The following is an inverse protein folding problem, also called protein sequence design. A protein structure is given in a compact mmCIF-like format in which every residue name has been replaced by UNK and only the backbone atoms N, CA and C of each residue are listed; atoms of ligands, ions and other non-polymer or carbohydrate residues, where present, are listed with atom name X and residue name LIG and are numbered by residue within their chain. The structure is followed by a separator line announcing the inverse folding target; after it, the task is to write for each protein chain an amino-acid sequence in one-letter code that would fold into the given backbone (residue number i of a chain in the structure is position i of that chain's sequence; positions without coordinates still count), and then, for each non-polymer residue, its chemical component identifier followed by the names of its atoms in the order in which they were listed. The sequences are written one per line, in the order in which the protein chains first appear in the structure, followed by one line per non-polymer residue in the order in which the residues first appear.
data_IF_158070362641
#
_entry.id   IF_158070362641
#
_cell.length_a   1.000
_cell.length_b   1.000
_cell.length_c   1.000
_cell.angle_alpha   90.00
_cell.angle_beta   90.00
_cell.angle_gamma   90.00
#
_symmetry.space_group_name_H-M   'P 1'
#
loop_
_entity.id
_entity.type
_entity.pdbx_description
1 polymer ?
#
# COMPACT_ATOMS: atom_id res chain seq x y z
N UNK A 1 -27.66 -2.79 -11.74
CA UNK A 1 -25.91 -2.07 -12.31
C UNK A 1 -25.44 -1.23 -10.99
N UNK A 2 -24.35 -1.47 -10.71
CA UNK A 2 -24.01 -0.29 -9.47
C UNK A 2 -23.42 0.77 -10.60
N UNK A 3 -24.17 1.97 -10.39
CA UNK A 3 -23.58 2.69 -10.40
C UNK A 3 -21.98 3.57 -10.62
N UNK A 4 -21.10 3.66 -11.45
CA UNK A 4 -19.79 4.50 -11.04
C UNK A 4 -20.23 5.85 -10.91
N UNK A 5 -19.76 5.86 -9.70
CA UNK A 5 -19.72 7.29 -9.48
C UNK A 5 -18.44 7.67 -9.92
N UNK A 6 -18.40 8.38 -10.61
CA UNK A 6 -16.58 8.57 -11.27
C UNK A 6 -16.57 9.92 -10.11
N UNK A 7 -16.24 9.24 -8.91
CA UNK A 7 -15.68 9.79 -7.61
C UNK A 7 -14.39 10.44 -7.82
N UNK A 8 -14.55 11.88 -8.61
CA UNK A 8 -13.18 12.50 -8.46
C UNK A 8 -12.42 12.84 -6.85
N UNK A 9 -11.72 11.97 -6.86
CA UNK A 9 -10.40 12.00 -5.66
C UNK A 9 -9.76 13.59 -5.89
N UNK A 10 -9.24 14.41 -4.98
CA UNK A 10 -8.31 15.65 -5.53
C UNK A 10 -6.93 14.72 -4.82
N UNK A 11 -6.65 14.41 -5.26
CA UNK A 11 -5.15 13.16 -4.60
C UNK A 11 -3.95 14.73 -4.51
N UNK A 12 -4.13 15.49 -5.18
CA UNK A 12 -3.35 16.86 -4.61
C UNK A 12 -3.39 17.49 -3.47
N UNK A 13 -4.92 17.54 -3.31
CA UNK A 13 -5.50 17.53 -1.52
C UNK A 13 -5.06 16.97 -0.78
N UNK A 14 -5.11 15.59 -1.35
CA UNK A 14 -5.07 14.84 0.20
C UNK A 14 -3.35 14.80 0.52
N UNK A 15 -2.60 14.80 -0.27
CA UNK A 15 -1.37 14.59 -0.65
C UNK A 15 -0.39 15.60 0.41
N UNK A 16 -1.53 17.58 0.02
CA UNK A 16 -1.17 18.54 1.02
C UNK A 16 -1.57 18.15 2.42
N UNK A 17 -2.55 17.64 2.93
CA UNK A 17 -2.93 17.19 4.01
C UNK A 17 -1.90 16.19 4.44
N UNK A 18 -1.62 15.49 4.08
CA UNK A 18 -0.83 14.50 4.38
C UNK A 18 0.55 15.28 4.73
N UNK A 19 1.27 15.32 4.14
CA UNK A 19 2.66 16.53 4.76
C UNK A 19 2.37 17.57 5.64
N UNK A 20 1.03 18.00 5.00
CA UNK A 20 0.87 19.19 6.68
C UNK A 20 0.79 18.32 7.90
N UNK A 21 0.45 17.16 7.94
CA UNK A 21 0.28 16.00 9.00
C UNK A 21 1.72 15.80 9.45
N UNK A 22 2.20 15.00 8.81
CA UNK A 22 3.84 15.07 8.89
C UNK A 22 4.41 16.16 9.44
N UNK A 23 4.39 17.13 8.48
CA UNK A 23 5.13 18.44 9.25
C UNK A 23 4.73 19.03 10.56
N UNK A 24 3.82 18.84 10.89
CA UNK A 24 3.46 19.18 12.01
C UNK A 24 3.92 17.57 13.11
N UNK A 25 4.52 16.57 13.01
CA UNK A 25 4.75 16.13 13.93
C UNK A 25 6.55 15.86 13.69
N UNK A 26 7.06 16.74 13.11
CA UNK A 26 8.31 16.81 13.06
C UNK A 26 8.98 17.92 13.49
N UNK A 27 9.86 18.05 14.02
CA UNK A 27 10.90 19.21 14.84
C UNK A 27 11.53 20.31 13.60
N UNK A 28 10.71 21.30 13.03
CA UNK A 28 11.42 22.05 11.51
C UNK A 28 10.42 21.75 10.65
N UNK A 29 9.31 20.81 10.70
CA UNK A 29 8.49 20.83 9.28
C UNK A 29 9.04 20.08 7.93
N UNK A 30 10.32 19.42 8.51
CA UNK A 30 10.77 18.16 7.44
C UNK A 30 10.01 17.23 7.06
N UNK A 31 9.67 16.73 6.05
CA UNK A 31 9.24 15.42 5.42
C UNK A 31 9.75 14.60 4.75
N UNK A 32 11.18 14.97 4.52
CA UNK A 32 11.94 14.18 4.19
C UNK A 32 12.49 13.14 4.90
N UNK A 33 12.54 12.79 5.98
CA UNK A 33 13.10 11.72 6.66
C UNK A 33 11.79 10.64 6.63
N UNK A 34 10.28 11.43 6.65
CA UNK A 34 8.96 10.54 6.97
C UNK A 34 9.16 9.83 5.07
N UNK A 35 9.10 10.15 4.41
CA UNK A 35 8.98 9.92 2.97
C UNK A 35 9.85 8.35 2.73
N UNK A 36 11.40 9.18 2.89
CA UNK A 36 11.87 7.91 2.54
C UNK A 36 11.49 6.60 3.95
N UNK A 37 11.04 6.73 5.12
CA UNK A 37 10.52 5.97 5.63
C UNK A 37 9.32 5.00 5.25
N UNK A 38 8.18 6.26 4.71
CA UNK A 38 7.33 5.95 3.87
C UNK A 38 7.14 4.80 2.88
N UNK A 39 8.35 5.68 2.13
CA UNK A 39 9.00 4.76 0.61
C UNK A 39 9.43 3.09 1.28
N UNK A 40 10.20 3.14 1.67
CA UNK A 40 10.31 1.73 2.15
C UNK A 40 9.14 0.78 3.31
N UNK A 41 8.30 1.02 3.78
CA UNK A 41 6.96 0.77 4.76
C UNK A 41 6.25 0.04 3.69
N UNK A 42 5.91 1.42 2.10
CA UNK A 42 5.19 1.26 1.47
C UNK A 42 5.18 -0.19 0.12
N UNK A 43 6.44 -0.27 -0.24
CA UNK A 43 7.38 -0.96 -0.83
C UNK A 43 7.07 -2.19 -0.08
N UNK A 44 8.14 -2.46 1.04
CA UNK A 44 7.69 -3.46 1.63
C UNK A 44 6.41 -4.33 2.04
N UNK A 45 5.42 -3.46 1.94
CA UNK A 45 4.12 -3.82 2.28
C UNK A 45 3.26 -4.33 0.99
N UNK A 46 3.83 -4.13 0.03
CA UNK A 46 3.39 -4.17 -0.93
C UNK A 46 3.79 -5.86 -1.48
N UNK A 47 5.04 -6.27 -1.27
CA UNK A 47 5.85 -7.24 -1.40
C UNK A 47 5.16 -8.10 -0.22
N UNK A 48 4.68 -7.98 0.62
CA UNK A 48 4.14 -8.78 2.00
C UNK A 48 2.93 -9.19 0.99
N UNK A 49 2.13 -8.00 0.61
CA UNK A 49 1.15 -8.17 -0.07
C UNK A 49 0.49 -9.13 -0.93
N UNK A 50 2.05 -9.43 -1.84
CA UNK A 50 1.58 -10.02 -3.30
C UNK A 50 2.37 -11.91 -2.36
N UNK A 51 3.03 -12.01 -1.43
CA UNK A 51 3.65 -13.10 -0.77
C UNK A 51 1.83 -13.70 -0.39
N UNK A 52 1.59 -12.87 0.43
CA UNK A 52 0.35 -13.28 1.09
C UNK A 52 -0.49 -13.77 -0.17
N UNK A 53 -0.86 -12.87 -1.34
CA UNK A 53 -1.37 -13.45 -1.90
C UNK A 53 -1.39 -14.21 -2.94
N UNK A 54 -0.22 -14.74 -3.29
CA UNK A 54 0.84 -15.96 -3.85
C UNK A 54 0.28 -17.14 -2.64
N UNK A 55 0.78 -17.18 -1.18
CA UNK A 55 0.18 -18.27 -0.24
C UNK A 55 -1.68 -18.55 -0.13
N UNK A 56 -2.28 -17.54 -0.28
CA UNK A 56 -3.80 -17.82 -0.32
C UNK A 56 -3.91 -18.49 -1.59
N UNK A 57 -3.37 -18.07 -2.59
CA UNK A 57 -4.08 -18.49 -3.88
C UNK A 57 -3.44 -20.35 -4.53
N UNK A 58 -2.31 -20.30 -3.24
CA UNK A 58 -1.57 -21.52 -4.07
C UNK A 58 -1.82 -22.60 -2.38
N UNK A 59 -2.28 -21.88 -1.64
CA UNK A 59 -2.59 -22.86 -0.41
C UNK A 59 -1.59 -23.26 0.07
N UNK A 60 -0.37 -22.46 0.06
CA UNK A 60 0.79 -22.76 0.35
C UNK A 60 1.60 -21.81 2.09
N UNK A 61 2.39 -22.38 2.04
CA UNK A 61 3.19 -21.70 3.21
C UNK A 61 4.58 -21.10 2.99
N UNK A 62 4.68 -19.86 2.87
CA UNK A 62 6.23 -19.60 2.98
C UNK A 62 7.20 -18.98 3.93
N UNK A 63 8.38 -19.85 4.10
CA UNK A 63 8.92 -19.67 5.43
C UNK A 63 9.65 -18.76 6.07
N UNK A 64 9.90 -18.17 7.00
CA UNK A 64 10.49 -17.00 6.97
C UNK A 64 11.86 -16.97 5.89
N UNK A 65 12.45 -17.59 6.52
CA UNK A 65 14.05 -17.69 5.64
C UNK A 65 13.71 -17.59 4.18
N UNK A 66 12.93 -18.38 3.49
CA UNK A 66 12.69 -17.85 1.91
C UNK A 66 11.86 -16.58 1.76
N UNK A 67 10.82 -16.16 2.31
CA UNK A 67 10.44 -14.94 2.53
C UNK A 67 11.90 -14.07 2.77
N UNK A 68 12.88 -14.38 3.85
CA UNK A 68 13.80 -13.17 3.53
C UNK A 68 14.42 -13.12 2.51
N UNK A 69 15.10 -14.19 1.85
CA UNK A 69 15.37 -14.45 0.09
C UNK A 69 14.95 -13.76 -0.57
N UNK A 70 13.54 -13.75 -0.97
CA UNK A 70 12.58 -12.48 -1.43
C UNK A 70 12.58 -11.15 -1.74
N UNK A 71 12.59 -10.99 -0.58
CA UNK A 71 13.21 -9.29 0.06
C UNK A 71 13.81 -9.25 -0.06
N UNK A 72 15.02 -9.86 -0.03
CA UNK A 72 16.88 -9.40 -0.67
C UNK A 72 17.03 -9.52 -2.07
N UNK A 73 16.08 -10.73 -3.22
CA UNK A 73 16.08 -10.33 -4.40
C UNK A 73 15.23 -9.13 -4.84
N UNK A 74 14.14 -8.62 -4.13
CA UNK A 74 13.26 -7.56 -4.96
C UNK A 74 14.03 -6.45 -4.40
N UNK A 75 14.89 -6.04 -3.43
CA UNK A 75 15.72 -5.25 -2.67
C UNK A 75 16.79 -4.70 -3.81
N UNK A 76 17.63 -5.92 -4.13
CA UNK A 76 18.63 -5.94 -4.89
C UNK A 76 18.07 -5.59 -6.80
N UNK A 77 17.09 -5.44 -6.73
CA UNK A 77 16.17 -5.33 -8.23
C UNK A 77 15.83 -3.80 -8.28
N UNK A 78 15.42 -3.69 -7.06
CA UNK A 78 14.66 -1.74 -6.97
C UNK A 78 15.61 -0.75 -5.78
N UNK A 79 16.41 -1.57 -5.96
CA UNK A 79 18.26 -0.94 -5.13
C UNK A 79 17.64 -0.08 -4.07
N UNK A 80 16.92 -0.78 -2.97
CA UNK A 80 16.38 0.26 -2.06
C UNK A 80 16.19 -1.05 -1.27
N UNK A 81 16.21 -0.51 0.60
CA UNK A 81 16.03 -1.31 1.52
C UNK A 81 14.64 -1.15 1.96
N UNK A 82 14.54 -2.59 2.15
CA UNK A 82 12.72 -3.93 2.47
C UNK A 82 13.24 -3.59 3.76
N UNK A 83 11.76 -3.49 4.47
CA UNK A 83 12.14 -4.81 6.02
C UNK A 83 10.84 -5.84 6.11
N UNK A 84 10.61 -6.31 6.06
CA UNK A 84 10.29 -8.14 5.89
C UNK A 84 8.55 -7.77 6.91
N UNK A 85 9.34 -7.08 8.01
CA UNK A 85 7.84 -6.87 9.06
C UNK A 85 6.84 -5.81 8.32
N UNK A 86 7.46 -4.49 7.81
CA UNK A 86 6.54 -3.61 7.50
C UNK A 86 5.12 -3.87 6.65
N UNK A 87 4.36 -4.19 7.63
CA UNK A 87 2.60 -4.37 6.91
C UNK A 87 1.85 -3.32 6.97
N UNK A 88 2.07 -2.34 7.79
CA UNK A 88 1.09 -0.69 7.87
C UNK A 88 2.04 0.58 7.44
N UNK A 89 1.67 1.09 6.44
CA UNK A 89 1.93 2.43 6.01
C UNK A 89 1.10 3.91 6.48
N UNK A 90 1.78 4.75 6.77
CA UNK A 90 1.73 5.92 7.39
C UNK A 90 0.47 6.82 6.38
N UNK A 91 0.27 6.65 5.26
CA UNK A 91 -0.51 6.81 4.38
C UNK A 91 -1.98 6.33 4.75
N UNK A 92 -2.32 4.52 4.83
CA UNK A 92 -3.24 4.09 4.77
C UNK A 92 -4.09 5.16 6.44
N UNK A 93 -3.23 5.04 7.33
CA UNK A 93 -3.60 5.55 8.84
C UNK A 93 -4.20 6.73 8.44
N UNK A 94 -3.44 7.80 7.73
CA UNK A 94 -4.24 9.05 7.34
C UNK A 94 -5.40 9.31 6.82
N UNK A 95 -5.53 8.11 5.53
CA UNK A 95 -7.09 8.05 4.85
C UNK A 95 -7.91 7.64 5.83
N UNK A 96 -7.42 7.06 6.98
CA UNK A 96 -8.68 6.12 7.40
C UNK A 96 -9.36 7.01 8.33
N UNK A 97 -8.50 7.97 9.09
CA UNK A 97 -8.91 9.17 9.85
C UNK A 97 -9.23 10.76 9.01
N UNK A 98 -8.81 11.00 7.52
CA UNK A 98 -8.76 11.70 6.98
C UNK A 98 -10.47 12.58 6.65
N UNK A 99 -10.71 13.26 7.13
CA UNK A 99 -12.47 14.03 7.06
C UNK A 99 -12.76 14.12 5.59
N UNK A 100 -12.31 14.50 4.47
CA UNK A 100 -11.92 14.85 3.22
C UNK A 100 -12.50 13.37 2.53
N UNK A 101 -10.95 12.44 2.50
CA UNK A 101 -11.88 11.15 2.27
C UNK A 101 -13.02 10.31 2.72
N UNK A 102 -12.80 10.54 4.23
CA UNK A 102 -14.11 9.81 4.67
C UNK A 102 -15.62 10.76 4.37
N UNK A 103 -15.62 11.77 3.70
CA UNK A 103 -16.46 12.46 3.45
C UNK A 103 -16.94 11.75 1.88
N UNK A 104 -15.82 11.29 1.09
CA UNK A 104 -15.81 10.32 -0.49
C UNK A 104 -16.12 9.47 -0.46
N UNK A 105 -16.47 8.54 0.67
CA UNK A 105 -16.28 7.15 0.68
C UNK A 105 -17.81 7.30 1.16
N UNK A 106 -18.45 8.10 2.12
CA UNK A 106 -19.55 8.32 2.72
C UNK A 106 -20.37 8.73 1.67
N UNK A 107 -20.27 9.71 0.34
CA UNK A 107 -20.70 10.15 -1.18
C UNK A 107 -20.79 8.98 -2.42
N UNK A 108 -19.71 7.93 -1.74
CA UNK A 108 -19.55 6.88 -2.50
C UNK A 108 -20.76 5.54 -2.35
N UNK A 109 -20.84 5.61 -1.11
CA UNK A 109 -21.75 4.42 -0.20
C UNK A 109 -23.15 4.93 -0.70
N UNK A 110 -23.25 6.24 -0.36
CA UNK A 110 -24.87 6.90 -0.49
C UNK A 110 -25.59 6.80 0.75
N UNK A 111 -26.84 6.89 0.71
CA UNK A 111 -27.61 7.38 2.31
C UNK A 111 -27.71 5.90 2.28
N UNK A 112 -27.76 5.45 4.07
CA UNK A 112 -28.38 4.24 4.27
C UNK A 112 -27.48 3.02 4.20
N UNK A 113 -26.43 3.07 3.86
CA UNK A 113 -25.47 1.70 3.89
C UNK A 113 -25.16 1.67 5.09
N UNK A 114 -25.43 0.27 5.17
CA UNK A 114 -24.77 -1.02 6.47
C UNK A 114 -23.51 -0.06 6.96
N UNK A 115 -23.16 -0.37 8.46
CA UNK A 115 -21.54 -0.21 9.02
C UNK A 115 -20.60 -0.73 8.18
N UNK A 116 -20.87 -1.91 7.69
CA UNK A 116 -20.09 -3.34 6.90
C UNK A 116 -19.61 -2.96 5.91
N UNK A 117 -20.53 -2.82 4.92
CA UNK A 117 -20.31 -2.43 3.77
C UNK A 117 -19.67 -1.13 3.50
N UNK A 118 -19.96 -0.06 4.48
CA UNK A 118 -19.16 1.41 4.49
C UNK A 118 -17.64 1.04 4.84
N UNK A 119 -17.77 0.04 5.99
CA UNK A 119 -16.09 -0.04 6.34
C UNK A 119 -15.36 -1.02 5.34
N UNK A 120 -15.98 -1.93 4.80
CA UNK A 120 -15.21 -2.41 3.24
C UNK A 120 -15.17 -1.86 2.21
N UNK A 121 -15.95 -0.72 1.85
CA UNK A 121 -15.86 0.29 0.81
C UNK A 121 -14.74 1.25 1.22
N UNK A 122 -14.68 1.46 2.66
CA UNK A 122 -13.63 2.82 2.80
C UNK A 122 -12.36 1.93 3.08
N UNK A 123 -12.04 0.38 3.44
CA UNK A 123 -10.81 -0.66 3.48
C UNK A 123 -10.52 -0.29 1.33
N UNK A 124 -11.72 -0.98 0.73
CA UNK A 124 -10.92 -0.92 -0.99
C UNK A 124 -10.49 0.48 -1.63
N UNK A 125 -11.39 1.37 -0.72
CA UNK A 125 -10.95 3.21 -1.51
C UNK A 125 -9.65 3.60 -1.11
N UNK A 126 -9.59 3.47 0.49
CA UNK A 126 -7.80 3.41 0.85
C UNK A 126 -6.86 3.30 0.04
N UNK A 127 -6.71 1.66 -0.02
CA UNK A 127 -5.96 0.47 -0.90
C UNK A 127 -5.98 1.42 -2.09
N UNK A 128 -6.77 1.68 -3.16
CA UNK A 128 -6.65 2.89 -4.17
C UNK A 128 -5.71 4.11 -4.33
N UNK A 129 -6.55 4.81 -3.44
CA UNK A 129 -5.61 6.23 -3.20
C UNK A 129 -4.37 6.18 -2.72
N UNK A 130 -4.36 5.11 -1.88
CA UNK A 130 -3.05 5.07 -0.96
C UNK A 130 -1.93 4.86 -2.20
N UNK A 131 -2.02 4.23 -3.04
CA UNK A 131 -1.09 3.50 -4.21
C UNK A 131 -1.03 4.80 -5.40
N UNK A 132 -2.22 5.55 -5.86
CA UNK A 132 -2.68 6.39 -6.23
C UNK A 132 -1.35 7.08 -5.13
N UNK A 133 -1.53 8.03 -4.33
CA UNK A 133 -0.80 9.23 -3.38
C UNK A 133 0.46 8.56 -3.46
N UNK A 134 0.87 7.34 -3.34
CA UNK A 134 2.54 6.65 -3.73
C UNK A 134 2.93 7.18 -4.95
N UNK A 135 2.32 6.35 -5.72
CA UNK A 135 3.16 6.24 -7.36
C UNK A 135 2.79 7.70 -7.87
N UNK A 136 2.11 8.92 -7.21
CA UNK A 136 2.52 10.26 -7.67
C UNK A 136 3.52 10.85 -6.95
N UNK A 137 4.09 10.44 -5.60
CA UNK A 137 4.74 11.26 -4.83
C UNK A 137 6.03 11.05 -5.07
N UNK A 138 6.12 9.48 -5.24
CA UNK A 138 7.45 8.48 -5.33
C UNK A 138 8.04 8.49 -6.50
N UNK A 139 7.37 8.53 -7.52
CA UNK A 139 8.38 9.01 -8.76
C UNK A 139 9.01 8.22 -9.48
N UNK A 140 9.46 7.08 -9.26
CA UNK A 140 9.84 5.99 -10.06
C UNK A 140 9.52 4.56 -9.73
N UNK A 141 8.52 4.25 -9.09
CA UNK A 141 8.22 2.82 -8.46
C UNK A 141 7.12 2.53 -8.61
N UNK A 142 6.48 1.92 -9.38
CA UNK A 142 4.74 1.51 -9.36
C UNK A 142 4.96 0.59 -8.92
N UNK A 143 3.42 0.29 -8.15
CA UNK A 143 3.07 -0.38 -7.25
C UNK A 143 3.31 -1.75 -8.44
N UNK A 144 2.82 -1.96 -9.74
CA UNK A 144 2.46 -2.77 -10.09
C UNK A 144 4.07 -3.25 -10.74
N UNK A 145 4.64 -2.87 -10.76
CA UNK A 145 6.24 -3.45 -11.08
C UNK A 145 6.86 -3.76 -10.20
N UNK A 146 6.78 -3.42 -8.66
CA UNK A 146 6.95 -4.20 -7.43
C UNK A 146 6.21 -5.52 -7.29
N UNK A 147 5.38 -5.78 -7.67
CA UNK A 147 4.35 -7.00 -8.09
C UNK A 147 4.89 -7.75 -8.87
N UNK A 148 5.17 -7.60 -9.53
CA UNK A 148 6.03 -8.29 -10.82
C UNK A 148 7.34 -8.35 -10.77
N UNK A 149 7.72 -8.14 -9.56
CA UNK A 149 9.19 -8.42 -9.35
C UNK A 149 9.46 -9.35 -7.97
N UNK A 150 8.68 -8.96 -7.66
CA UNK A 150 7.96 -9.99 -6.12
C UNK A 150 7.72 -11.55 -7.00
N UNK A 151 6.79 -10.87 -7.81
CA UNK A 151 6.13 -12.81 -8.26
C UNK A 151 7.43 -13.13 -9.32
N UNK A 152 8.36 -12.83 -9.63
CA UNK A 152 9.35 -13.42 -10.21
C UNK A 152 10.12 -13.89 -9.15
N UNK A 153 10.99 -13.39 -8.26
CA UNK A 153 11.88 -12.99 -7.14
C UNK A 153 10.93 -14.85 -6.47
N UNK A 154 9.32 -14.25 -5.94
CA UNK A 154 8.51 -15.69 -5.33
C UNK A 154 9.16 -16.46 -6.48
N UNK A 155 8.90 -16.91 -7.89
CA UNK A 155 9.08 -18.07 -8.81
C UNK A 155 10.51 -18.61 -8.51
N UNK A 156 11.49 -18.06 -8.58
CA UNK A 156 12.85 -18.21 -8.35
C UNK A 156 13.12 -19.19 -7.33
N UNK A 157 12.27 -18.52 -5.90
CA UNK A 157 12.63 -18.87 -4.59
C UNK A 157 11.41 -20.13 -4.27
N UNK A 158 10.65 -20.21 -4.59
CA UNK A 158 9.73 -20.81 -4.32
C UNK A 158 9.57 -22.52 -4.99
N UNK A 159 11.05 -22.84 -5.39
CA UNK A 159 10.95 -23.94 -6.71
C UNK A 159 10.39 -25.38 -5.89
N UNK A 160 9.45 -25.24 -6.70
CA UNK A 160 8.63 -26.70 -6.31
C UNK A 160 8.55 -27.70 -5.17
N UNK A 161 8.41 -27.26 -3.91
CA UNK A 161 7.79 -27.95 -2.46
C UNK A 161 6.68 -29.18 -3.22
N UNK A 162 6.29 -29.62 -4.45
CA UNK A 162 6.00 -30.88 -4.97
C UNK A 162 7.05 -32.11 -4.63
N UNK A 163 6.75 -32.26 -3.49
CA UNK A 163 7.24 -33.52 -2.81
C UNK A 163 6.12 -34.84 -2.79
#
# INVERSE_FOLDING_TARGET
MPVQSNLSINYGKLTNQLLQTVAKQTRGGDTQQWFHQERITFTSRTVNKTLDEYCMSNRSTISPETKGRIFRAVESAIQQPLDVNCAQSSIDHFLQSNKYFNKKVDEHCGKGVDPMTRFNTQAKMIKQVSQEIFEQNFGGLKVSDIKTITQSAIADNVQDTRL
#
